data_IF_428689703724
#
_entry.id   IF_428689703724
#
_cell.length_a   1.000
_cell.length_b   1.000
_cell.length_c   1.000
_cell.angle_alpha   90.00
_cell.angle_beta   90.00
_cell.angle_gamma   90.00
#
_symmetry.space_group_name_H-M   'P 1'
#
loop_
_entity.id
_entity.type
_entity.pdbx_description
1 polymer ?
#
# COMPACT_ATOMS: atom_id res chain seq x y z
N UNK A 1 4.84 27.32 -10.04
CA UNK A 1 4.17 25.82 -10.22
C UNK A 1 3.48 25.74 -11.67
N UNK A 2 3.59 25.01 -12.54
CA UNK A 2 2.98 25.17 -13.88
C UNK A 2 1.48 24.46 -13.53
N UNK A 3 0.56 24.35 -14.16
CA UNK A 3 -1.06 24.54 -14.29
C UNK A 3 -1.34 22.79 -13.91
N UNK A 4 -0.43 21.54 -14.55
CA UNK A 4 -0.60 20.47 -14.66
C UNK A 4 -0.27 19.97 -13.58
N UNK A 5 1.23 20.64 -12.76
CA UNK A 5 1.17 19.96 -11.39
C UNK A 5 -0.04 20.18 -10.33
N UNK A 6 -0.56 21.73 -10.52
CA UNK A 6 -1.53 21.81 -9.37
C UNK A 6 -2.77 21.34 -9.35
N UNK A 7 -2.85 20.68 -10.93
CA UNK A 7 -4.12 19.99 -11.37
C UNK A 7 -3.59 18.03 -10.56
N UNK A 8 -2.37 17.82 -10.80
CA UNK A 8 -2.30 16.41 -10.49
C UNK A 8 -2.39 16.53 -8.69
N UNK A 9 -1.98 17.38 -8.23
CA UNK A 9 -1.65 17.35 -6.82
C UNK A 9 -3.37 17.75 -6.12
N UNK A 10 -4.08 18.66 -6.73
CA UNK A 10 -5.41 18.64 -6.65
C UNK A 10 -6.25 17.15 -6.84
N UNK A 11 -6.23 16.34 -7.72
CA UNK A 11 -6.56 15.20 -8.09
C UNK A 11 -5.93 13.78 -6.76
N UNK A 12 -4.86 14.36 -6.54
CA UNK A 12 -4.07 13.41 -5.12
C UNK A 12 -4.79 13.54 -3.90
N UNK A 13 -5.38 14.57 -3.91
CA UNK A 13 -5.54 15.31 -2.75
C UNK A 13 -6.97 14.96 -2.34
N UNK A 14 -8.01 15.23 -3.48
CA UNK A 14 -9.29 14.87 -3.54
C UNK A 14 -9.21 13.14 -3.49
N UNK A 15 -8.40 12.54 -3.96
CA UNK A 15 -8.58 11.24 -3.98
C UNK A 15 -8.58 10.43 -2.56
N UNK A 16 -7.46 10.78 -1.77
CA UNK A 16 -7.06 10.97 -0.42
C UNK A 16 -8.47 10.94 0.16
N UNK A 17 -8.95 12.19 0.34
CA UNK A 17 -9.92 12.06 1.17
C UNK A 17 -11.00 11.77 1.26
N UNK A 18 -11.43 11.29 -0.67
CA UNK A 18 -12.38 10.37 -0.52
C UNK A 18 -12.26 8.55 -0.31
N UNK A 19 -10.95 8.61 -0.07
CA UNK A 19 -10.77 7.08 0.36
C UNK A 19 -10.74 6.80 1.71
N UNK A 20 -10.50 8.02 2.76
CA UNK A 20 -10.14 8.37 3.87
C UNK A 20 -12.05 8.48 4.55
N UNK A 21 -12.86 9.14 3.79
CA UNK A 21 -14.11 8.89 4.07
C UNK A 21 -14.58 7.37 3.31
N UNK A 22 -14.21 6.76 2.28
CA UNK A 22 -14.88 5.41 2.06
C UNK A 22 -14.04 4.69 3.68
N UNK A 23 -12.79 4.40 4.03
CA UNK A 23 -12.74 3.38 5.01
C UNK A 23 -13.05 3.68 6.64
N UNK A 24 -13.17 5.07 6.51
CA UNK A 24 -13.95 5.39 7.72
C UNK A 24 -15.08 4.81 7.97
N UNK A 25 -16.05 5.17 7.15
CA UNK A 25 -17.81 4.95 6.71
C UNK A 25 -17.80 3.15 6.79
N UNK A 26 -16.63 2.41 6.12
CA UNK A 26 -16.28 0.66 6.03
C UNK A 26 -16.62 0.47 7.64
N UNK A 27 -15.40 1.08 8.36
CA UNK A 27 -15.08 0.75 9.80
C UNK A 27 -16.11 1.00 10.65
N UNK A 28 -17.23 2.25 10.33
CA UNK A 28 -18.15 2.36 11.36
C UNK A 28 -19.08 1.23 10.96
N UNK A 29 -19.86 0.82 9.93
CA UNK A 29 -20.58 0.02 9.17
C UNK A 29 -19.95 -1.26 9.55
N UNK A 30 -19.00 -1.61 9.46
CA UNK A 30 -17.86 -2.97 10.00
C UNK A 30 -18.44 -3.17 11.61
N UNK A 31 -18.04 -2.01 12.72
CA UNK A 31 -19.02 -2.67 13.98
C UNK A 31 -20.14 -1.89 14.42
N UNK A 32 -21.21 -1.85 13.23
CA UNK A 32 -22.60 -1.62 14.09
C UNK A 32 -23.69 -1.89 12.89
N UNK A 33 -23.13 -2.47 11.63
CA UNK A 33 -24.37 -3.12 11.00
C UNK A 33 -23.59 -4.65 10.00
N UNK A 34 -22.11 -4.80 9.61
CA UNK A 34 -21.42 -5.88 9.62
C UNK A 34 -20.73 -6.59 10.92
N UNK A 35 -20.42 -7.34 10.85
CA UNK A 35 -20.16 -8.54 12.07
C UNK A 35 -18.58 -8.46 12.59
N UNK A 36 -18.06 -6.81 12.78
CA UNK A 36 -17.01 -7.02 13.00
C UNK A 36 -16.88 -7.34 14.86
N UNK A 37 -16.34 -8.28 15.16
CA UNK A 37 -16.60 -8.79 16.26
C UNK A 37 -15.19 -7.73 17.25
N UNK A 38 -14.32 -7.16 16.52
CA UNK A 38 -13.26 -6.39 17.09
C UNK A 38 -13.98 -5.74 18.05
N UNK A 39 -13.08 -5.13 19.03
CA UNK A 39 -13.44 -3.93 19.84
C UNK A 39 -13.15 -2.68 19.38
N UNK A 40 -14.37 -1.51 19.18
CA UNK A 40 -13.87 -0.51 19.46
C UNK A 40 -12.92 0.50 19.39
N UNK A 41 -12.14 -0.06 20.43
CA UNK A 41 -10.61 0.39 20.93
C UNK A 41 -9.98 0.28 19.87
N UNK A 42 -10.10 -1.04 19.10
CA UNK A 42 -9.12 -1.55 18.35
C UNK A 42 -8.99 -0.22 16.93
N UNK A 43 -9.75 0.10 16.19
CA UNK A 43 -9.31 1.76 15.36
C UNK A 43 -9.25 2.72 16.37
N UNK A 44 -9.84 2.98 17.28
CA UNK A 44 -9.42 4.35 18.03
C UNK A 44 -7.85 4.18 18.01
N UNK A 45 -7.42 2.86 18.75
CA UNK A 45 -5.71 3.15 19.27
C UNK A 45 -4.62 3.16 17.88
N UNK A 46 -5.48 2.39 16.86
CA UNK A 46 -4.74 2.29 15.24
C UNK A 46 -4.64 4.06 15.20
N UNK A 47 -5.84 4.97 15.14
CA UNK A 47 -5.75 5.81 14.85
C UNK A 47 -4.82 6.85 15.99
N UNK A 48 -4.99 6.23 16.87
CA UNK A 48 -4.37 7.66 17.88
C UNK A 48 -2.61 7.31 17.74
N UNK A 49 -2.22 5.63 17.53
CA UNK A 49 -1.14 6.21 17.28
C UNK A 49 -0.07 6.15 15.84
N UNK A 50 -1.02 6.18 15.25
CA UNK A 50 -1.19 6.43 13.47
C UNK A 50 -0.37 8.07 13.41
N UNK A 51 -1.54 8.57 14.06
CA UNK A 51 -1.28 10.31 14.05
C UNK A 51 0.10 10.67 15.01
N UNK A 52 -0.20 9.92 15.90
CA UNK A 52 0.86 10.41 16.87
C UNK A 52 2.46 10.24 15.89
N UNK A 53 2.28 8.62 15.39
CA UNK A 53 3.77 8.64 14.60
C UNK A 53 3.73 9.59 13.65
N UNK A 54 2.56 9.76 12.61
CA UNK A 54 2.85 10.55 11.27
C UNK A 54 3.10 12.06 11.86
N UNK A 55 2.94 12.84 12.97
CA UNK A 55 3.15 14.04 13.92
C UNK A 55 5.02 13.87 14.09
N UNK A 56 5.17 13.13 14.93
CA UNK A 56 6.49 12.62 15.18
C UNK A 56 7.39 12.57 14.47
N UNK A 57 7.14 12.19 13.21
CA UNK A 57 8.17 11.65 11.92
C UNK A 57 8.05 13.44 11.58
N UNK A 58 7.44 13.59 11.13
CA UNK A 58 7.44 15.11 10.61
C UNK A 58 7.60 16.66 11.20
N UNK A 59 7.51 15.99 12.79
CA UNK A 59 8.46 17.13 13.42
C UNK A 59 10.01 16.98 13.01
N UNK A 60 10.44 15.77 13.46
CA UNK A 60 11.97 15.55 13.17
C UNK A 60 12.69 15.65 11.92
N UNK A 61 11.61 15.35 11.09
CA UNK A 61 11.92 15.74 9.57
C UNK A 61 12.27 16.90 9.34
N UNK A 62 11.18 17.49 9.63
CA UNK A 62 11.46 19.45 9.82
C UNK A 62 12.30 19.76 10.47
N UNK A 63 12.58 19.29 12.01
CA UNK A 63 13.79 19.93 12.03
C UNK A 63 14.95 19.55 11.94
N UNK A 64 15.14 18.66 11.40
CA UNK A 64 16.32 17.88 10.70
C UNK A 64 16.90 18.99 9.52
N UNK A 65 15.64 18.96 8.66
CA UNK A 65 15.53 19.97 7.27
C UNK A 65 15.94 21.17 7.38
N UNK A 66 15.48 21.86 8.45
CA UNK A 66 15.45 23.49 9.39
C UNK A 66 14.39 23.96 8.11
N UNK A 67 13.07 22.77 8.20
CA UNK A 67 11.74 23.08 7.43
C UNK A 67 11.10 23.29 8.39
N UNK A 68 9.25 24.39 8.21
CA UNK A 68 8.30 24.57 8.89
C UNK A 68 7.81 23.47 8.89
N UNK A 69 6.76 22.81 9.66
CA UNK A 69 6.26 21.34 9.54
C UNK A 69 4.81 21.57 8.47
N UNK A 70 4.46 20.40 7.57
CA UNK A 70 3.71 20.67 6.52
C UNK A 70 2.52 20.77 7.25
N UNK A 71 1.93 20.02 8.60
CA UNK A 71 0.83 20.45 9.21
C UNK A 71 0.77 21.62 9.56
N UNK A 72 1.23 22.51 9.73
CA UNK A 72 1.54 24.32 10.00
C UNK A 72 0.78 24.87 8.93
N UNK A 73 0.07 25.87 9.35
CA UNK A 73 -0.61 26.60 8.67
C UNK A 73 -2.21 26.74 8.47
N UNK A 74 -2.62 26.09 9.29
CA UNK A 74 -4.57 25.37 9.26
C UNK A 74 -5.12 24.64 10.00
N UNK A 75 -6.12 24.21 10.27
CA UNK A 75 -7.12 22.79 10.60
C UNK A 75 -7.13 22.28 9.31
N UNK A 76 -7.10 22.81 8.06
CA UNK A 76 -7.56 21.89 6.87
C UNK A 76 -6.13 21.38 5.75
N UNK A 77 -5.04 22.72 6.40
CA UNK A 77 -3.60 21.50 6.23
C UNK A 77 -3.23 20.44 7.24
N UNK A 78 -3.57 20.75 8.85
CA UNK A 78 -3.00 19.35 9.29
C UNK A 78 -3.99 18.30 9.22
N UNK A 79 -5.73 18.11 8.65
CA UNK A 79 -6.37 17.14 8.53
C UNK A 79 -6.24 16.40 7.16
N UNK A 80 -5.79 17.33 6.01
CA UNK A 80 -4.54 16.74 4.89
C UNK A 80 -3.84 15.89 5.05
N UNK A 81 -2.62 16.28 5.96
CA UNK A 81 -1.93 15.74 6.15
C UNK A 81 -1.95 14.46 6.81
N UNK A 82 -2.74 14.24 7.97
CA UNK A 82 -3.17 12.97 8.37
C UNK A 82 -3.87 12.00 7.89
N UNK A 83 -4.77 12.51 6.42
CA UNK A 83 -5.36 11.63 6.02
C UNK A 83 -4.80 10.25 5.55
N UNK A 84 -3.14 10.44 5.25
CA UNK A 84 -2.66 8.87 4.76
C UNK A 84 -2.43 8.31 5.95
N UNK A 85 -2.66 8.50 7.19
CA UNK A 85 -2.16 8.43 8.59
C UNK A 85 -3.73 7.08 8.63
N UNK A 86 -4.54 8.02 8.53
CA UNK A 86 -6.05 7.68 9.05
C UNK A 86 -6.07 6.68 8.38
N UNK A 87 -5.98 6.82 6.91
CA UNK A 87 -6.75 5.60 6.25
C UNK A 87 -5.21 4.10 6.43
N UNK A 88 -4.05 4.32 6.98
CA UNK A 88 -3.19 3.41 7.01
C UNK A 88 -3.59 2.85 8.58
N UNK A 89 -3.59 3.29 9.50
CA UNK A 89 -4.27 3.20 10.89
C UNK A 89 -5.75 2.38 11.21
N UNK A 90 -6.69 2.87 10.27
CA UNK A 90 -8.46 2.20 10.40
C UNK A 90 -7.75 0.67 9.31
N UNK A 91 -6.97 0.48 7.84
CA UNK A 91 -6.50 -0.40 7.06
C UNK A 91 -6.46 -1.34 8.29
N UNK A 92 -5.30 -1.13 9.28
CA UNK A 92 -4.31 -2.16 9.97
C UNK A 92 -5.24 -2.70 11.11
N UNK A 93 -6.17 -1.61 11.12
CA UNK A 93 -7.08 -1.95 12.62
C UNK A 93 -8.49 -2.76 11.80
N UNK A 94 -8.93 -2.80 10.28
CA UNK A 94 -10.10 -3.42 10.16
C UNK A 94 -9.37 -5.12 9.34
N UNK A 95 -8.29 -5.09 9.26
CA UNK A 95 -7.17 -6.23 8.94
C UNK A 95 -6.47 -6.74 9.49
N UNK A 96 -6.25 -6.63 10.52
CA UNK A 96 -5.35 -7.33 11.39
C UNK A 96 -6.26 -7.80 12.61
N UNK A 97 -6.05 -9.44 12.98
CA UNK A 97 -6.84 -9.56 14.39
C UNK A 97 -5.57 -10.37 15.30
N UNK A 98 -5.77 -9.46 16.47
CA UNK A 98 -5.20 -9.72 17.29
C UNK A 98 -5.71 -9.83 18.87
N UNK A 99 -6.91 -10.49 18.49
CA UNK A 99 -7.90 -10.78 19.84
C UNK A 99 -8.06 -9.43 20.61
N UNK A 100 -7.88 -9.99 21.79
CA UNK A 100 -7.98 -8.65 23.24
C UNK A 100 -6.77 -7.68 23.34
N UNK A 101 -6.05 -7.71 22.46
CA UNK A 101 -4.25 -7.38 22.86
C UNK A 101 -4.42 -6.05 21.75
N UNK A 102 -4.41 -4.93 22.43
CA UNK A 102 -4.51 -3.64 21.35
C UNK A 102 -3.11 -3.45 20.82
N UNK A 103 -1.69 -3.69 21.89
CA UNK A 103 -0.70 -3.36 21.45
C UNK A 103 -0.14 -3.75 20.06
N UNK A 104 -0.24 -5.55 19.45
CA UNK A 104 0.06 -5.65 17.91
C UNK A 104 -0.47 -4.85 17.02
N UNK A 105 -1.31 -4.33 17.05
CA UNK A 105 -1.73 -3.21 16.45
C UNK A 105 -1.35 -1.75 16.28
N UNK A 106 -1.33 -1.22 17.77
CA UNK A 106 -0.57 -0.20 17.90
C UNK A 106 1.01 -0.32 17.18
N UNK A 107 1.46 -1.05 17.15
CA UNK A 107 2.89 -2.18 16.53
C UNK A 107 2.94 -1.87 15.40
N UNK A 108 1.83 -2.72 14.44
CA UNK A 108 1.26 -2.54 13.12
C UNK A 108 1.24 -1.06 12.82
N UNK A 109 0.69 -0.26 12.68
CA UNK A 109 0.48 0.95 12.39
C UNK A 109 1.70 1.82 12.75
N UNK A 110 2.24 1.93 14.02
CA UNK A 110 3.21 2.47 14.19
C UNK A 110 4.71 2.25 12.69
N UNK A 111 4.54 0.81 12.73
CA UNK A 111 5.40 0.43 11.72
C UNK A 111 4.96 0.44 10.29
N UNK A 112 3.43 0.08 10.35
CA UNK A 112 2.99 1.45 8.73
C UNK A 112 3.95 2.59 8.57
N UNK A 113 3.22 3.27 9.29
CA UNK A 113 3.85 4.70 9.03
C UNK A 113 5.32 5.34 9.35
N UNK A 114 5.82 4.68 9.79
CA UNK A 114 7.28 4.69 9.72
C UNK A 114 8.17 4.02 8.50
N UNK A 115 7.20 2.88 7.88
CA UNK A 115 8.22 2.68 6.97
C UNK A 115 7.84 3.62 5.85
N UNK A 116 7.09 4.63 5.77
CA UNK A 116 6.93 5.87 4.78
C UNK A 116 8.27 6.39 4.85
N UNK A 117 8.44 6.34 6.20
CA UNK A 117 9.18 7.63 6.29
C UNK A 117 10.94 6.79 6.36
N UNK A 118 11.40 5.61 6.60
CA UNK A 118 12.55 4.43 6.32
C UNK A 118 12.93 4.54 4.85
N UNK A 119 11.83 4.04 4.29
CA UNK A 119 11.88 3.02 3.00
C UNK A 119 11.69 3.71 1.75
N UNK A 120 12.54 4.80 1.36
CA UNK A 120 12.11 5.94 0.30
C UNK A 120 13.27 5.79 -0.67
N UNK A 121 13.23 5.28 -1.87
CA UNK A 121 13.53 4.94 -3.12
C UNK A 121 13.83 5.85 -4.02
N UNK A 122 14.76 6.32 -4.65
CA UNK A 122 14.64 7.80 -5.43
C UNK A 122 14.11 7.12 -6.95
N UNK A 123 12.69 7.76 -7.34
CA UNK A 123 12.49 7.95 -8.54
C UNK A 123 11.57 9.16 -9.18
N UNK A 124 12.70 9.46 -10.30
CA UNK A 124 12.81 10.57 -11.13
C UNK A 124 13.64 11.80 -10.41
N UNK A 125 13.29 12.56 -10.10
CA UNK A 125 13.80 14.15 -9.38
C UNK A 125 14.02 13.66 -8.06
N UNK A 126 13.41 12.85 -7.38
CA UNK A 126 12.81 13.08 -5.96
C UNK A 126 12.71 11.59 -5.15
N UNK A 127 12.84 11.24 -4.00
CA UNK A 127 12.34 10.31 -3.34
C UNK A 127 10.88 9.81 -2.91
N UNK A 128 10.63 8.69 -3.16
CA UNK A 128 8.84 8.59 -2.63
C UNK A 128 8.75 6.62 -2.31
N UNK A 129 8.34 6.37 -1.23
CA UNK A 129 8.11 5.51 -0.28
C UNK A 129 7.67 4.23 -1.47
N UNK A 130 8.01 2.98 -1.25
CA UNK A 130 8.09 2.19 -2.01
C UNK A 130 7.40 0.93 -1.68
N UNK A 131 6.95 0.71 -0.03
CA UNK A 131 5.67 -0.04 0.70
C UNK A 131 4.81 0.42 0.51
N UNK A 132 3.39 -0.59 0.64
CA UNK A 132 2.42 0.01 0.71
C UNK A 132 2.54 0.46 2.39
N UNK A 133 2.26 1.27 2.70
CA UNK A 133 2.42 1.51 4.40
C UNK A 133 1.73 0.41 5.50
N UNK A 134 -0.18 0.25 5.36
CA UNK A 134 -0.49 -0.63 5.96
C UNK A 134 -0.12 -2.55 5.27
N UNK A 135 0.06 -2.40 4.12
CA UNK A 135 0.84 -4.07 4.30
C UNK A 135 2.01 -4.16 4.74
N UNK A 136 2.67 -3.47 4.44
CA UNK A 136 4.20 -3.67 5.49
C UNK A 136 3.60 -3.71 7.10
N UNK A 137 3.49 -2.61 7.62
CA UNK A 137 2.30 -3.10 9.08
C UNK A 137 2.58 -4.71 9.44
N UNK A 138 1.27 -4.38 8.65
CA UNK A 138 0.76 -6.24 8.69
C UNK A 138 1.20 -7.01 8.74
N UNK A 139 2.38 -6.87 7.54
CA UNK A 139 3.20 -8.43 7.13
C UNK A 139 4.41 -8.66 8.00
N UNK A 140 4.84 -7.14 8.83
CA UNK A 140 5.95 -7.42 9.66
C UNK A 140 5.67 -7.98 10.75
N UNK A 141 4.04 -6.88 11.07
CA UNK A 141 3.20 -8.05 12.41
C UNK A 141 2.73 -9.64 12.62
N UNK A 142 2.97 -9.74 11.24
CA UNK A 142 2.70 -11.74 11.02
C UNK A 142 3.31 -12.38 11.42
N UNK A 143 4.98 -11.70 10.94
CA UNK A 143 6.08 -12.01 10.65
C UNK A 143 6.85 -12.26 12.12
N UNK A 144 6.52 -11.40 13.08
CA UNK A 144 7.19 -11.36 14.25
C UNK A 144 6.35 -12.01 15.50
N UNK A 145 4.96 -11.95 15.11
CA UNK A 145 3.72 -12.41 16.15
C UNK A 145 3.21 -13.08 15.67
N UNK A 146 3.39 -14.46 16.03
CA UNK A 146 2.92 -15.81 15.17
C UNK A 146 1.31 -16.39 15.68
N UNK A 147 1.26 -15.18 16.77
CA UNK A 147 -0.25 -15.76 17.27
C UNK A 147 -1.23 -14.47 16.71
N UNK A 148 -0.85 -13.61 16.18
CA UNK A 148 -1.71 -12.63 15.26
C UNK A 148 -2.15 -12.89 14.14
N UNK A 149 -3.06 -13.14 13.90
CA UNK A 149 -3.84 -13.13 12.56
C UNK A 149 -4.19 -12.44 11.61
N UNK A 150 -4.89 -12.48 10.38
CA UNK A 150 -5.65 -11.83 10.21
C UNK A 150 -7.30 -11.75 10.04
N UNK A 151 -8.21 -10.79 9.97
CA UNK A 151 -9.29 -10.36 10.12
C UNK A 151 -9.98 -11.22 9.13
N UNK A 152 -10.50 -12.30 9.90
CA UNK A 152 -11.60 -13.33 8.84
C UNK A 152 -12.48 -12.93 8.21
N UNK A 153 -13.04 -13.49 6.57
CA UNK A 153 -13.51 -13.00 6.04
C UNK A 153 -15.18 -12.41 6.35
N UNK A 154 -15.82 -13.37 7.03
CA UNK A 154 -16.67 -13.50 7.05
C UNK A 154 -17.41 -12.06 7.78
N UNK A 155 -16.63 -11.70 8.81
CA UNK A 155 -16.51 -10.24 9.62
C UNK A 155 -16.99 -9.46 8.99
N UNK A 156 -17.32 -9.15 7.58
CA UNK A 156 -17.72 -8.16 6.39
C UNK A 156 -18.86 -8.32 6.32
N UNK A 157 -19.66 -9.81 6.45
CA UNK A 157 -20.95 -10.16 5.93
C UNK A 157 -21.47 -11.25 7.06
N UNK A 158 -21.04 -10.67 8.34
CA UNK A 158 -21.85 -11.76 9.11
C UNK A 158 -23.39 -11.59 9.23
N UNK A 159 -23.80 -10.37 9.62
CA UNK A 159 -24.36 -9.75 9.81
C UNK A 159 -25.62 -9.32 8.88
N UNK A 160 -25.44 -10.03 7.37
CA UNK A 160 -25.76 -9.49 6.16
C UNK A 160 -26.93 -10.35 5.96
N UNK A 161 -27.85 -10.20 5.38
CA UNK A 161 -28.65 -10.97 4.48
C UNK A 161 -28.25 -11.40 3.45
N UNK A 162 -28.82 -12.40 2.38
CA UNK A 162 -28.30 -13.21 1.23
C UNK A 162 -28.05 -11.82 -0.04
N UNK A 163 -28.73 -10.94 0.49
CA UNK A 163 -28.76 -9.97 -0.63
C UNK A 163 -27.36 -8.68 -0.10
N UNK A 164 -27.38 -8.32 0.88
CA UNK A 164 -26.31 -7.67 1.26
C UNK A 164 -24.59 -8.60 1.30
N UNK A 165 -24.94 -9.57 1.08
CA UNK A 165 -23.45 -10.66 0.63
C UNK A 165 -22.85 -10.30 -0.83
N UNK A 166 -23.87 -9.89 -1.10
CA UNK A 166 -23.86 -9.87 -3.22
C UNK A 166 -23.14 -8.12 -2.79
N UNK A 167 -24.43 -7.44 -2.68
CA UNK A 167 -24.19 -6.15 -2.36
C UNK A 167 -22.81 -5.52 -2.05
N UNK A 168 -22.20 -6.14 -1.21
CA UNK A 168 -21.69 -4.95 -0.51
C UNK A 168 -20.05 -5.29 -1.52
N UNK A 169 -19.85 -6.49 -1.70
CA UNK A 169 -18.60 -6.52 -3.08
C UNK A 169 -18.84 -5.67 -3.94
N UNK A 170 -20.35 -5.93 -4.60
CA UNK A 170 -20.25 -5.11 -5.51
C UNK A 170 -19.77 -3.75 -5.95
N UNK A 171 -20.57 -3.26 -4.67
CA UNK A 171 -20.19 -1.92 -4.21
C UNK A 171 -18.84 -1.41 -4.13
N UNK A 172 -17.96 -1.91 -3.75
CA UNK A 172 -16.34 -1.86 -3.03
C UNK A 172 -15.79 -2.41 -4.72
N UNK A 173 -16.47 -2.91 -5.47
CA UNK A 173 -15.85 -3.55 -7.01
C UNK A 173 -15.91 -2.45 -7.78
N UNK A 174 -17.50 -2.04 -7.53
CA UNK A 174 -17.91 -0.66 -8.61
C UNK A 174 -16.95 0.77 -8.19
N UNK A 175 -16.70 0.98 -7.13
CA UNK A 175 -16.41 2.20 -6.65
C UNK A 175 -14.50 2.00 -6.34
N UNK A 176 -14.04 0.80 -6.40
CA UNK A 176 -12.94 0.60 -6.06
C UNK A 176 -12.17 0.29 -8.22
N UNK A 177 -12.83 -0.12 -8.54
CA UNK A 177 -12.94 0.26 -10.21
C UNK A 177 -12.93 1.52 -10.89
N UNK A 178 -14.01 2.48 -10.12
CA UNK A 178 -14.13 3.59 -10.54
C UNK A 178 -13.12 4.37 -9.96
N UNK A 179 -12.42 4.40 -8.91
CA UNK A 179 -11.29 5.31 -8.53
C UNK A 179 -9.89 4.69 -9.30
N UNK A 180 -9.92 3.85 -9.43
CA UNK A 180 -8.59 2.99 -10.05
C UNK A 180 -9.11 3.19 -11.62
N UNK A 181 -9.81 3.74 -12.48
CA UNK A 181 -9.82 4.02 -13.56
C UNK A 181 -9.91 5.49 -13.52
N UNK A 182 -10.29 6.48 -12.91
CA UNK A 182 -10.48 7.81 -12.93
C UNK A 182 -9.22 8.33 -12.38
N UNK A 183 -8.80 7.94 -11.55
CA UNK A 183 -7.28 8.70 -10.27
C UNK A 183 -6.53 8.09 -10.14
N UNK A 184 -6.02 6.37 -10.43
CA UNK A 184 -4.68 5.61 -9.91
C UNK A 184 -4.33 4.92 -11.02
N UNK A 185 -4.97 5.18 -12.23
CA UNK A 185 -5.11 4.35 -13.99
C UNK A 185 -4.22 3.18 -13.72
N UNK A 186 -4.74 2.34 -12.65
CA UNK A 186 -4.02 0.87 -12.22
C UNK A 186 -5.00 -0.02 -12.67
N UNK A 187 -6.07 -0.21 -13.48
CA UNK A 187 -6.45 -0.98 -14.26
C UNK A 187 -5.56 -2.23 -15.09
N UNK A 188 -4.52 -1.77 -16.07
CA UNK A 188 -3.71 -2.83 -16.25
C UNK A 188 -3.17 -3.87 -15.09
N UNK A 189 -2.85 -3.18 -13.92
CA UNK A 189 -1.94 -3.72 -12.86
C UNK A 189 -3.36 -4.85 -12.22
N UNK A 190 -4.47 -4.02 -11.84
CA UNK A 190 -5.64 -4.91 -11.47
C UNK A 190 -6.13 -6.46 -11.97
N UNK A 191 -5.89 -6.42 -13.81
CA UNK A 191 -6.05 -7.59 -14.60
C UNK A 191 -4.88 -7.85 -14.75
N UNK A 192 -3.73 -7.70 -14.49
CA UNK A 192 -2.18 -8.31 -14.71
C UNK A 192 -2.54 -9.33 -13.28
N UNK A 193 -2.68 -8.68 -12.10
CA UNK A 193 -3.30 -9.84 -10.63
C UNK A 193 -4.37 -10.16 -10.50
N UNK A 194 -5.21 -10.25 -11.35
CA UNK A 194 -6.36 -11.31 -11.10
C UNK A 194 -6.16 -12.26 -12.43
N UNK A 195 -5.65 -11.92 -13.09
CA UNK A 195 -5.57 -13.46 -14.63
C UNK A 195 -4.47 -13.88 -14.02
N UNK A 196 -3.19 -12.98 -13.73
CA UNK A 196 -2.27 -14.01 -12.77
C UNK A 196 -2.68 -15.09 -11.63
N UNK A 197 -3.67 -14.70 -10.94
CA UNK A 197 -3.92 -15.28 -9.61
C UNK A 197 -5.14 -16.18 -10.50
N UNK A 198 -5.89 -15.69 -10.84
CA UNK A 198 -6.72 -17.15 -11.83
C UNK A 198 -5.76 -18.25 -12.04
N UNK A 199 -4.71 -17.62 -13.38
CA UNK A 199 -3.80 -18.38 -13.74
C UNK A 199 -3.12 -19.52 -13.11
N UNK A 200 -2.41 -18.89 -12.33
CA UNK A 200 -1.44 -19.54 -11.21
C UNK A 200 -2.78 -20.87 -10.31
N UNK A 201 -3.58 -20.20 -9.71
CA UNK A 201 -4.38 -20.97 -8.90
C UNK A 201 -4.79 -22.22 -9.76
N UNK A 202 -5.23 -22.51 -11.43
CA UNK A 202 -5.72 -23.53 -12.06
C UNK A 202 -4.15 -24.38 -12.56
N UNK A 203 -3.35 -23.55 -12.54
CA UNK A 203 -2.04 -24.66 -12.68
C UNK A 203 -1.74 -25.11 -11.34
N UNK A 204 -1.92 -24.47 -10.18
CA UNK A 204 -1.81 -25.49 -8.72
C UNK A 204 -2.91 -26.11 -8.50
N UNK A 205 -4.22 -25.76 -8.84
CA UNK A 205 -4.96 -26.96 -9.08
C UNK A 205 -4.80 -28.41 -9.84
N UNK A 206 -4.40 -28.16 -11.15
CA UNK A 206 -3.75 -29.02 -11.50
C UNK A 206 -2.65 -30.06 -11.10
N UNK A 207 -1.58 -29.35 -11.06
CA UNK A 207 -0.31 -29.76 -10.34
C UNK A 207 -0.63 -30.69 -8.63
N UNK A 208 -1.59 -30.07 -8.26
CA UNK A 208 -1.68 -31.07 -6.92
C UNK A 208 -2.78 -31.52 -6.84
N UNK A 209 -3.76 -31.80 -7.56
CA UNK A 209 -5.15 -32.24 -8.29
C UNK A 209 -5.77 -31.77 -7.25
N UNK A 210 -6.25 -30.99 -6.79
CA UNK A 210 -7.28 -30.26 -6.09
C UNK A 210 -8.31 -29.29 -6.28
N UNK A 211 -9.60 -29.59 -6.45
CA UNK A 211 -11.06 -28.86 -6.88
C UNK A 211 -10.12 -27.47 -7.36
N UNK A 212 -10.56 -26.85 -8.58
CA UNK A 212 -10.34 -25.71 -9.25
C UNK A 212 -11.21 -24.39 -8.67
N UNK A 213 -12.15 -24.81 -7.83
CA UNK A 213 -13.23 -24.00 -7.01
C UNK A 213 -12.38 -23.34 -5.84
N UNK A 214 -11.74 -24.62 -5.02
CA UNK A 214 -10.89 -24.32 -3.94
C UNK A 214 -9.85 -23.37 -4.00
N UNK A 215 -9.20 -23.54 -5.51
CA UNK A 215 -8.21 -22.94 -5.59
C UNK A 215 -8.24 -21.20 -5.65
N UNK A 216 -9.64 -21.14 -6.23
CA UNK A 216 -10.42 -19.94 -6.61
C UNK A 216 -10.95 -19.02 -5.44
N UNK A 217 -11.29 -19.96 -4.80
CA UNK A 217 -11.84 -19.69 -3.73
C UNK A 217 -11.38 -18.54 -2.72
N UNK A 218 -10.07 -17.98 -2.73
CA UNK A 218 -10.11 -16.54 -2.15
C UNK A 218 -10.00 -15.32 -2.76
N UNK A 219 -10.51 -15.50 -4.07
CA UNK A 219 -11.31 -14.30 -5.03
C UNK A 219 -12.66 -13.78 -4.69
N UNK A 220 -13.28 -14.83 -4.28
CA UNK A 220 -14.81 -14.29 -3.34
C UNK A 220 -15.04 -13.70 -2.11
N UNK A 221 -13.63 -13.75 -1.61
CA UNK A 221 -13.40 -13.11 -0.18
C UNK A 221 -13.36 -11.27 -0.11
N UNK A 222 -14.28 -10.88 0.79
CA UNK A 222 -14.03 -9.64 0.44
C UNK A 222 -12.32 -9.01 1.10
N UNK A 223 -11.75 -9.52 1.90
CA UNK A 223 -10.58 -9.30 2.49
C UNK A 223 -9.66 -9.24 0.57
N UNK A 224 -9.67 -10.48 0.21
CA UNK A 224 -9.21 -10.57 -1.60
C UNK A 224 -9.64 -9.02 -2.25
N UNK A 225 -10.90 -8.77 -2.33
CA UNK A 225 -11.53 -7.32 -2.96
C UNK A 225 -10.91 -6.44 -2.51
N UNK A 226 -10.73 -6.02 -1.54
CA UNK A 226 -9.97 -4.63 -0.65
C UNK A 226 -8.77 -4.94 -1.03
N UNK A 227 -7.86 -5.92 -0.71
CA UNK A 227 -6.95 -5.64 -1.66
C UNK A 227 -6.26 -5.65 -2.33
N UNK A 228 -7.20 -6.16 -3.65
CA UNK A 228 -7.12 -5.80 -4.69
C UNK A 228 -7.19 -4.62 -5.34
N UNK A 229 -8.36 -3.39 -4.65
CA UNK A 229 -8.20 -2.39 -5.17
C UNK A 229 -8.32 -1.20 -4.32
N UNK A 230 -7.24 -1.41 -3.35
CA UNK A 230 -7.12 -0.83 -2.12
C UNK A 230 -5.64 -0.58 -1.58
N UNK A 231 -4.60 -1.83 -1.77
CA UNK A 231 -3.53 -2.23 -1.31
C UNK A 231 -2.43 -2.47 -2.54
N UNK A 232 -3.05 -3.13 -3.71
CA UNK A 232 -1.82 -4.07 -4.49
C UNK A 232 -1.96 -2.78 -5.28
N UNK A 233 -2.78 -1.98 -5.67
CA UNK A 233 -2.94 -0.12 -6.62
C UNK A 233 -2.42 0.75 -6.00
N UNK A 234 -1.88 0.78 -4.78
CA UNK A 234 -1.93 1.90 -3.87
C UNK A 234 -0.32 3.18 -5.31
N UNK A 235 -1.12 4.21 -5.88
CA UNK A 235 0.12 4.89 -6.89
C UNK A 235 1.23 5.02 -6.26
N UNK A 236 1.32 5.18 -5.18
CA UNK A 236 2.85 5.62 -4.66
C UNK A 236 3.55 4.65 -4.57
N UNK A 237 3.04 3.12 -4.67
CA UNK A 237 4.33 2.17 -4.34
C UNK A 237 4.57 1.28 -5.67
N UNK A 238 3.76 1.01 -6.47
CA UNK A 238 3.25 0.82 -8.02
C UNK A 238 4.21 1.66 -9.06
N UNK A 239 4.46 0.68 -10.07
CA UNK A 239 4.94 1.45 -11.25
C UNK A 239 3.72 2.35 -11.74
N UNK A 240 4.29 3.27 -12.75
CA UNK A 240 3.49 4.62 -13.58
C UNK A 240 2.99 3.44 -15.05
N UNK A 241 4.12 3.30 -15.89
CA UNK A 241 3.71 2.48 -17.06
C UNK A 241 3.00 1.70 -17.40
N UNK A 242 1.89 1.35 -18.30
CA UNK A 242 1.17 0.33 -17.97
C UNK A 242 1.85 -1.44 -18.38
N UNK A 243 3.26 -1.51 -19.40
CA UNK A 243 3.53 -2.51 -19.38
C UNK A 243 4.26 -3.10 -17.91
N UNK A 244 4.65 -2.07 -17.37
CA UNK A 244 5.63 -2.05 -15.67
C UNK A 244 4.15 -2.72 -14.75
N UNK A 245 3.10 -2.31 -14.95
CA UNK A 245 1.86 -2.16 -13.94
C UNK A 245 1.62 -3.80 -14.18
N UNK A 246 1.30 -4.35 -15.51
CA UNK A 246 1.89 -6.00 -15.97
C UNK A 246 2.43 -6.46 -15.18
N UNK A 247 3.71 -6.23 -15.35
CA UNK A 247 4.57 -7.02 -14.61
C UNK A 247 4.50 -6.96 -12.99
N UNK A 248 4.31 -5.85 -12.33
CA UNK A 248 4.28 -5.99 -11.33
C UNK A 248 2.96 -6.67 -10.82
N UNK A 249 2.01 -6.87 -11.40
CA UNK A 249 0.81 -7.41 -10.98
C UNK A 249 0.71 -8.93 -11.22
N UNK A 250 1.41 -9.30 -11.96
CA UNK A 250 1.57 -10.83 -12.61
C UNK A 250 3.22 -11.37 -11.71
N UNK A 251 3.96 -10.40 -11.01
CA UNK A 251 4.96 -10.75 -9.88
C UNK A 251 4.48 -10.83 -9.12
N UNK A 252 3.33 -10.11 -8.26
CA UNK A 252 3.11 -10.44 -7.00
C UNK A 252 2.35 -11.53 -7.16
N UNK A 253 1.19 -11.65 -8.20
CA UNK A 253 0.38 -13.37 -8.54
C UNK A 253 1.20 -14.53 -8.25
N UNK A 254 2.23 -14.08 -9.53
CA UNK A 254 3.82 -15.69 -9.00
C UNK A 254 3.76 -15.43 -7.77
N UNK A 255 4.29 -14.99 -6.78
CA UNK A 255 4.52 -14.56 -5.37
C UNK A 255 4.05 -15.49 -4.77
N UNK A 256 2.72 -14.81 -4.86
CA UNK A 256 1.63 -15.73 -4.07
C UNK A 256 1.60 -16.87 -4.26
N UNK A 257 1.37 -17.14 -5.70
CA UNK A 257 1.53 -18.79 -5.43
C UNK A 257 2.53 -19.72 -5.61
N UNK A 258 3.73 -18.86 -5.50
CA UNK A 258 4.86 -19.57 -4.74
C UNK A 258 4.87 -19.89 -3.34
N UNK A 259 4.53 -18.66 -2.69
CA UNK A 259 3.58 -18.84 -0.72
C UNK A 259 3.01 -19.70 -0.77
N UNK A 260 2.39 -20.20 -1.55
CA UNK A 260 0.87 -21.22 -1.14
C UNK A 260 1.55 -22.56 -1.76
N UNK A 261 2.20 -22.38 -2.43
CA UNK A 261 2.75 -24.18 -2.73
C UNK A 261 4.83 -24.46 -1.89
N UNK A 262 4.59 -23.17 -0.93
CA UNK A 262 5.52 -23.46 0.21
C UNK A 262 4.60 -23.33 1.20
N UNK A 263 3.47 -23.73 1.48
CA UNK A 263 2.74 -23.66 2.85
C UNK A 263 2.44 -22.64 3.52
N UNK A 264 2.78 -21.46 2.78
CA UNK A 264 3.09 -20.02 3.57
C UNK A 264 2.01 -19.27 4.10
N UNK A 265 1.11 -19.30 4.85
CA UNK A 265 0.02 -18.98 5.09
C UNK A 265 0.05 -16.95 4.97
N UNK A 266 -0.80 -15.77 5.16
CA UNK A 266 -0.94 -14.81 4.77
C UNK A 266 -0.40 -14.37 3.39
N UNK A 267 -0.26 -14.97 2.19
CA UNK A 267 0.92 -15.12 0.98
C UNK A 267 0.23 -13.44 0.37
N UNK A 268 -0.85 -12.93 0.51
CA UNK A 268 -1.50 -11.65 0.05
C UNK A 268 -0.56 -10.54 0.59
N UNK A 269 -0.37 -10.71 1.92
CA UNK A 269 0.51 -8.97 2.29
C UNK A 269 1.89 -9.56 2.06
N UNK A 270 2.73 -10.65 2.24
CA UNK A 270 3.89 -11.44 1.89
C UNK A 270 4.21 -11.19 0.31
N UNK A 271 3.29 -11.37 -0.21
CA UNK A 271 4.02 -11.62 -1.86
C UNK A 271 3.69 -9.83 -2.48
N UNK A 272 3.04 -9.05 -1.45
CA UNK A 272 3.23 -7.47 -1.91
C UNK A 272 4.39 -6.74 -1.69
N UNK A 273 5.04 -7.41 -0.40
CA UNK A 273 6.15 -7.04 0.82
C UNK A 273 7.42 -7.40 -0.20
N UNK A 274 6.96 -8.77 -0.83
CA UNK A 274 8.57 -9.15 -1.17
C UNK A 274 8.09 -7.86 -2.77
N UNK A 275 7.89 -8.16 -3.68
CA UNK A 275 7.72 -7.29 -4.71
C UNK A 275 7.71 -5.98 -4.66
N UNK A 276 7.48 -5.69 -3.59
CA UNK A 276 7.95 -3.95 -3.21
C UNK A 276 9.17 -3.80 -2.42
N UNK A 277 9.65 -4.65 -2.07
CA UNK A 277 11.07 -5.10 -1.88
C UNK A 277 12.07 -5.32 -3.15
N UNK A 278 11.86 -5.63 -4.13
CA UNK A 278 12.28 -6.83 -5.26
C UNK A 278 12.42 -5.05 -6.10
N UNK A 279 11.36 -4.33 -6.33
CA UNK A 279 11.25 -3.08 -6.92
C UNK A 279 11.58 -1.92 -6.14
N UNK A 280 11.87 -1.64 -5.05
CA UNK A 280 12.58 -0.98 -4.59
C UNK A 280 14.09 -1.14 -4.76
N UNK A 281 14.20 -2.39 -4.38
CA UNK A 281 15.57 -2.69 -4.14
C UNK A 281 16.39 -2.27 -5.96
N UNK A 282 15.57 -2.57 -7.02
CA UNK A 282 15.78 -2.16 -8.51
C UNK A 282 15.92 -0.85 -8.23
N UNK A 283 14.96 -0.24 -8.02
CA UNK A 283 15.28 1.18 -7.62
C UNK A 283 16.80 1.97 -7.46
N UNK A 284 16.99 1.69 -5.83
CA UNK A 284 18.23 2.05 -5.66
C UNK A 284 19.21 1.10 -6.85
N UNK A 285 19.21 0.36 -6.98
CA UNK A 285 20.35 -0.27 -8.24
C UNK A 285 20.79 0.72 -9.08
N UNK A 286 19.61 0.69 -9.89
CA UNK A 286 19.51 1.55 -11.02
C UNK A 286 19.90 3.31 -10.86
N UNK A 287 19.56 3.99 -9.49
CA UNK A 287 20.21 5.06 -9.24
C UNK A 287 21.59 4.92 -8.84
N UNK A 288 22.26 3.56 -8.45
CA UNK A 288 23.78 3.65 -8.16
C UNK A 288 24.73 3.51 -9.09
N UNK A 289 23.66 2.77 -10.58
CA UNK A 289 24.32 2.61 -11.68
C UNK A 289 24.49 3.59 -12.40
N UNK A 290 23.15 4.50 -12.13
CA UNK A 290 23.74 6.07 -12.83
C UNK A 290 24.43 6.84 -12.39
N UNK A 291 24.53 7.67 -11.31
CA UNK A 291 25.65 8.39 -10.60
C UNK A 291 26.62 7.63 -10.88
N UNK A 292 27.06 5.93 -11.12
CA UNK A 292 28.94 5.47 -11.37
C UNK A 292 29.19 5.87 -12.98
N UNK A 293 28.05 6.31 -14.06
CA UNK A 293 27.85 6.00 -15.23
C UNK A 293 28.11 7.62 -15.09
N UNK A 294 28.03 8.47 -14.62
CA UNK A 294 27.73 10.22 -14.46
C UNK A 294 29.07 10.26 -13.83
N UNK A 295 29.84 9.46 -12.60
CA UNK A 295 30.74 9.73 -12.34
C UNK A 295 32.63 9.85 -13.28
N UNK A 296 32.13 8.62 -14.19
CA UNK A 296 33.32 8.36 -15.36
C UNK A 296 33.12 9.56 -16.40
N UNK A 297 32.01 9.87 -16.66
CA UNK A 297 31.69 10.55 -17.91
C UNK A 297 32.28 12.12 -17.51
N UNK A 298 32.20 12.45 -16.17
CA UNK A 298 32.89 13.70 -15.56
C UNK A 298 34.66 13.39 -15.22
N UNK A 299 34.96 12.40 -15.23
CA UNK A 299 36.31 12.37 -14.98
C UNK A 299 37.16 11.74 -16.29
N UNK A 300 36.48 11.31 -17.54
CA UNK A 300 36.82 11.99 -18.71
C UNK A 300 37.15 13.40 -19.41
N UNK A 301 36.40 13.79 -18.48
CA UNK A 301 36.65 16.03 -18.78
C UNK A 301 37.91 16.27 -18.09
N UNK A 302 39.02 16.16 -18.53
CA UNK A 302 40.06 17.36 -18.66
C UNK A 302 39.62 18.42 -18.57
N UNK A 303 39.90 19.45 -17.71
CA UNK A 303 39.35 20.83 -17.45
C UNK A 303 40.56 21.31 -18.70
N UNK A 304 39.98 21.85 -19.76
CA UNK A 304 40.46 22.08 -20.96
C UNK A 304 41.59 23.53 -20.62
N UNK A 305 43.08 23.31 -20.94
CA UNK A 305 43.79 24.36 -20.06
C UNK A 305 43.63 25.70 -19.74
N UNK A 306 43.11 26.51 -19.40
CA UNK A 306 43.23 27.90 -19.52
C UNK A 306 44.13 28.72 -20.26
N UNK A 307 44.05 28.43 -21.23
CA UNK A 307 45.54 29.49 -21.62
C UNK A 307 45.33 31.04 -21.30
N UNK A 308 46.06 31.08 -20.71
CA UNK A 308 46.30 32.89 -20.00
C UNK A 308 46.31 33.64 -21.09
N UNK A 309 45.99 33.83 -21.90
CA UNK A 309 46.02 34.94 -22.98
C UNK A 309 46.81 36.25 -22.11
N UNK A 310 48.16 36.34 -21.68
CA UNK A 310 48.77 37.41 -21.13
C UNK A 310 49.23 38.69 -22.77
N UNK A 311 48.96 39.56 -21.78
CA UNK A 311 49.53 41.19 -22.10
C UNK A 311 48.62 41.83 -23.86
#
# INVERSE_FOLDING_TARGET
MTADHKRELNNRLGGLRRFAVAITVLNLLGHTVLGFEQSWLQPLVALAVGYSTEILLELVQSWSKGRRPQFMGGSTKLLDFLLPAHISGLAVAMLLYANERLWPLAFATAAAIGSKAIFRAPVGKGERHFYNPSNFGITLTLLLFAWVGIAPPYHFTENLDRVGDWLLPAIIIVTGTFLNWRFTKKLPLIAAWLGGFFVQALIRSWLFETPPVAALLPMTGMAFILYTFYMVTDPATTPQGKLAQVFFGAGVAATYGLLMVSHIVFGLFFALTIVCTVRGLSLYARAWMGHRSRSKLSAGQTPAPVVARGA
#
